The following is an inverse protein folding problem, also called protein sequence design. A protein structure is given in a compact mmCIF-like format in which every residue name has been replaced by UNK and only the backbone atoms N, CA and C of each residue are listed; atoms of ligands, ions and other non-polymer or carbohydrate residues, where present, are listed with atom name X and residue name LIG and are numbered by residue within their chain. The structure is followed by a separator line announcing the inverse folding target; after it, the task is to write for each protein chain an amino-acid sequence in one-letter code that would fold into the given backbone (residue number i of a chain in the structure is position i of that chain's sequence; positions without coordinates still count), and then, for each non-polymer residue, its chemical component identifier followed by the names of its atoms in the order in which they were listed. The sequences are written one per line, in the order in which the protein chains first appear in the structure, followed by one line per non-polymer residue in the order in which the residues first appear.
data_IF_821936265065
#
_entry.id   IF_821936265065
#
_cell.length_a   1.000
_cell.length_b   1.000
_cell.length_c   1.000
_cell.angle_alpha   90.00
_cell.angle_beta   90.00
_cell.angle_gamma   90.00
#
_symmetry.space_group_name_H-M   'P 1'
#
loop_
_entity.id
_entity.type
_entity.pdbx_description
1 polymer ?
#
# COMPACT_ATOMS: atom_id res chain seq x y z
N UNK A 1 -7.03 29.83 -16.98
CA UNK A 1 -5.65 30.10 -15.82
C UNK A 1 -6.15 31.66 -15.35
N UNK A 2 -6.10 30.43 -13.81
CA UNK A 2 -6.66 31.01 -12.65
C UNK A 2 -4.95 30.94 -11.77
N UNK A 3 -4.47 32.30 -11.28
CA UNK A 3 -3.45 32.26 -10.50
C UNK A 3 -3.74 31.48 -8.92
N UNK A 4 -3.04 31.03 -8.66
CA UNK A 4 -3.21 30.39 -6.96
C UNK A 4 -2.79 31.49 -6.02
N UNK A 5 -3.94 31.77 -5.13
CA UNK A 5 -3.63 32.89 -4.28
C UNK A 5 -2.96 32.62 -3.03
N UNK A 6 -1.64 32.96 -2.52
CA UNK A 6 -0.94 32.41 -1.23
C UNK A 6 -1.52 32.04 -0.35
N UNK A 7 -2.59 32.78 -0.54
CA UNK A 7 -4.01 32.78 1.13
C UNK A 7 -4.65 30.81 0.60
N UNK A 8 -4.51 30.61 -0.43
CA UNK A 8 -5.41 29.04 -0.82
C UNK A 8 -4.21 28.22 -0.36
N UNK A 9 -3.14 27.98 -0.02
CA UNK A 9 -2.51 27.11 0.02
C UNK A 9 -2.01 26.62 1.38
N UNK A 10 -2.53 25.23 1.57
CA UNK A 10 -2.74 24.31 2.64
C UNK A 10 -1.43 24.28 3.23
N UNK A 11 -0.98 24.70 4.41
CA UNK A 11 0.25 24.60 4.88
C UNK A 11 0.49 23.49 5.75
N UNK A 12 -0.01 22.19 5.35
CA UNK A 12 0.38 21.32 6.54
C UNK A 12 1.34 20.53 5.85
N UNK A 13 1.91 20.09 6.25
CA UNK A 13 3.41 19.14 6.61
C UNK A 13 2.83 17.58 7.33
N UNK A 14 3.13 16.59 7.11
CA UNK A 14 2.71 15.18 7.40
C UNK A 14 3.61 14.31 7.75
N UNK A 15 4.62 13.81 8.71
CA UNK A 15 4.93 12.77 9.07
C UNK A 15 5.18 11.56 9.05
N UNK A 16 5.33 10.52 8.29
CA UNK A 16 5.28 9.38 8.97
C UNK A 16 6.71 8.21 9.07
N UNK A 17 7.02 8.27 10.14
CA UNK A 17 8.39 7.60 10.27
C UNK A 17 8.35 6.48 11.12
N UNK A 18 9.63 5.64 11.19
CA UNK A 18 9.53 4.67 11.85
C UNK A 18 8.57 3.73 12.07
N UNK A 19 7.64 3.94 11.36
CA UNK A 19 6.42 2.72 11.50
C UNK A 19 6.80 1.05 11.04
N UNK A 20 6.75 -0.20 11.13
CA UNK A 20 6.56 -1.06 11.12
C UNK A 20 4.78 -1.19 9.93
N UNK A 21 4.96 -1.57 8.98
CA UNK A 21 3.52 -1.46 8.25
C UNK A 21 3.68 -2.76 7.69
N UNK A 22 3.03 -3.73 8.42
CA UNK A 22 2.99 -4.94 7.62
C UNK A 22 1.12 -5.43 7.54
N UNK A 23 1.19 -6.86 6.27
CA UNK A 23 0.13 -7.26 6.37
C UNK A 23 -1.18 -6.07 6.44
N UNK A 24 -1.66 -5.56 5.46
CA UNK A 24 -2.62 -4.56 5.20
C UNK A 24 -3.17 -5.58 3.92
N UNK A 25 -4.34 -5.09 3.67
CA UNK A 25 -5.43 -6.10 3.26
C UNK A 25 -5.52 -5.14 2.33
N UNK A 26 -6.60 -5.68 0.93
CA UNK A 26 -7.82 -5.17 0.05
C UNK A 26 -8.61 -4.82 1.03
N UNK A 27 -10.01 -4.11 0.25
CA UNK A 27 -11.07 -4.07 1.09
C UNK A 27 -11.53 -5.22 0.77
N UNK A 28 -11.87 -5.82 -0.40
CA UNK A 28 -12.30 -7.14 -0.41
C UNK A 28 -11.70 -8.33 -0.39
N UNK A 29 -12.73 -9.35 -0.31
CA UNK A 29 -11.73 -10.81 -0.52
C UNK A 29 -11.61 -10.93 -2.02
N UNK A 30 -12.23 -10.26 -2.79
CA UNK A 30 -11.28 -10.15 -4.40
C UNK A 30 -10.29 -9.50 -4.73
N UNK A 31 -9.79 -8.95 -3.73
CA UNK A 31 -8.35 -8.60 -3.91
C UNK A 31 -8.09 -7.30 -4.95
N UNK A 32 -9.34 -6.42 -5.07
CA UNK A 32 -9.59 -5.77 -6.21
C UNK A 32 -8.67 -4.43 -5.77
N UNK A 33 -9.21 -3.53 -4.81
CA UNK A 33 -8.72 -2.38 -4.66
C UNK A 33 -8.09 -2.28 -3.02
N UNK A 34 -7.36 -0.96 -2.45
CA UNK A 34 -6.49 -0.82 -1.40
C UNK A 34 -6.00 -2.06 -0.67
N UNK A 35 -5.67 -1.75 0.67
CA UNK A 35 -3.99 -3.03 0.66
C UNK A 35 -2.74 -2.31 0.48
N UNK A 36 -2.61 -0.87 0.52
CA UNK A 36 -1.47 -0.44 0.80
C UNK A 36 -0.78 0.58 2.01
N UNK A 37 0.13 0.07 2.20
CA UNK A 37 0.69 0.24 3.75
C UNK A 37 0.94 1.60 3.75
N UNK A 38 1.31 2.87 2.82
CA UNK A 38 1.49 3.94 2.83
C UNK A 38 0.66 4.38 1.70
N UNK A 39 -0.19 5.64 1.47
CA UNK A 39 -1.06 6.28 0.21
C UNK A 39 -0.73 8.07 0.91
N UNK A 40 -0.06 8.27 -0.64
CA UNK A 40 -0.09 10.03 -0.70
C UNK A 40 -1.32 10.64 -0.96
N UNK A 41 -1.91 11.51 -0.11
CA UNK A 41 -2.96 11.76 -0.08
C UNK A 41 -3.17 13.32 -0.88
N UNK A 42 -4.13 13.91 -1.41
CA UNK A 42 -3.83 15.02 -1.70
C UNK A 42 -4.49 16.45 -0.60
N UNK A 43 -4.33 17.52 -1.20
CA UNK A 43 -4.12 18.66 0.06
C UNK A 43 -3.24 18.64 1.33
N UNK A 44 -2.17 18.06 1.18
CA UNK A 44 -1.20 17.73 1.87
C UNK A 44 -0.14 18.26 1.07
N UNK A 45 1.26 19.57 1.60
CA UNK A 45 1.80 19.82 0.77
C UNK A 45 2.85 19.26 1.19
N UNK A 46 3.61 18.82 2.01
CA UNK A 46 4.80 18.33 2.32
C UNK A 46 4.57 17.08 3.17
N UNK A 47 5.32 15.87 2.87
CA UNK A 47 4.63 14.30 3.29
C UNK A 47 6.22 14.10 2.76
N UNK A 48 6.58 13.99 4.75
CA UNK A 48 7.82 12.56 4.40
C UNK A 48 7.65 11.14 5.08
N UNK A 49 7.79 10.69 4.30
CA UNK A 49 7.52 9.06 4.58
C UNK A 49 9.48 8.77 4.83
N UNK A 50 9.47 8.17 6.17
CA UNK A 50 10.94 7.99 5.86
C UNK A 50 10.91 7.20 7.19
N UNK A 51 12.52 6.26 7.12
CA UNK A 51 12.68 5.11 8.37
C UNK A 51 11.70 4.31 8.80
N UNK A 52 10.84 3.54 7.73
CA UNK A 52 9.51 2.96 7.81
C UNK A 52 9.94 1.30 7.03
N UNK A 53 9.58 0.09 7.66
CA UNK A 53 9.58 -0.92 7.11
C UNK A 53 8.39 -1.32 6.59
N UNK A 54 7.80 -1.53 5.21
CA UNK A 54 6.92 -1.55 4.54
C UNK A 54 7.03 -3.19 4.10
N UNK A 55 6.11 -4.26 4.53
CA UNK A 55 6.21 -5.18 4.06
C UNK A 55 5.33 -6.64 3.88
N UNK A 56 4.85 -6.92 3.31
CA UNK A 56 4.01 -8.61 3.16
C UNK A 56 2.61 -7.51 2.88
N UNK A 57 2.77 -6.63 2.22
CA UNK A 57 1.19 -5.56 2.03
C UNK A 57 0.56 -6.04 0.45
N UNK A 58 -0.65 -6.58 0.64
CA UNK A 58 -1.44 -7.00 -0.29
C UNK A 58 -1.26 -6.57 -1.78
N UNK A 59 -1.45 -4.85 -1.31
CA UNK A 59 -1.40 -4.75 -2.69
C UNK A 59 0.12 -3.32 -2.62
N UNK A 60 0.41 -2.76 -2.36
CA UNK A 60 1.92 -2.19 -2.30
C UNK A 60 2.63 -1.57 -0.67
N UNK A 61 3.69 -1.76 -0.86
CA UNK A 61 4.13 -0.53 0.42
C UNK A 61 3.84 0.58 0.61
N UNK A 62 4.06 1.36 -0.58
CA UNK A 62 3.78 3.03 -0.63
C UNK A 62 2.86 3.03 -1.85
N UNK A 63 1.75 3.82 -1.86
CA UNK A 63 1.20 4.28 -2.84
C UNK A 63 1.17 5.52 -3.48
N UNK A 64 1.09 6.41 -4.52
CA UNK A 64 1.11 7.70 -5.10
C UNK A 64 0.34 7.31 -6.54
N UNK A 65 -0.30 7.64 -6.04
CA UNK A 65 -1.09 7.35 -7.43
C UNK A 65 -2.86 8.99 -7.06
N UNK A 66 -2.81 9.59 -6.14
CA UNK A 66 -3.09 10.68 -5.94
C UNK A 66 -2.24 11.92 -6.47
N UNK A 67 -2.75 12.65 -7.36
CA UNK A 67 -2.33 14.21 -8.21
C UNK A 67 -3.36 14.89 -7.84
N UNK A 68 -2.55 16.16 -7.72
CA UNK A 68 -3.70 17.57 -7.51
C UNK A 68 -4.08 17.90 -8.96
N UNK A 69 -5.34 18.36 -8.27
CA UNK A 69 -6.46 18.48 -9.52
C UNK A 69 -6.14 19.66 -10.65
N UNK A 70 -4.83 20.08 -10.17
CA UNK A 70 -4.06 21.15 -11.31
C UNK A 70 -2.47 20.87 -11.02
N UNK A 71 -1.74 21.06 -12.51
CA UNK A 71 -0.52 20.90 -12.41
C UNK A 71 0.46 21.85 -11.97
N UNK A 72 -0.21 22.76 -11.45
CA UNK A 72 0.45 24.27 -10.64
C UNK A 72 0.66 23.39 -9.13
N UNK A 73 -0.63 22.93 -8.82
CA UNK A 73 -0.80 22.28 -7.35
C UNK A 73 -0.08 21.37 -7.28
N UNK A 74 0.04 20.34 -8.51
CA UNK A 74 0.92 19.14 -8.35
C UNK A 74 2.48 19.82 -8.17
N UNK A 75 2.96 20.38 -8.80
CA UNK A 75 4.22 20.62 -8.89
C UNK A 75 4.88 20.87 -7.39
N UNK A 76 3.69 21.81 -7.11
CA UNK A 76 4.13 22.40 -5.55
C UNK A 76 3.93 20.57 -3.91
N UNK A 77 3.26 19.73 -5.00
CA UNK A 77 3.55 18.77 -3.90
C UNK A 77 4.28 18.08 -3.51
N UNK A 78 5.05 18.01 -2.14
CA UNK A 78 5.98 17.41 -1.93
C UNK A 78 5.86 15.55 -1.84
N UNK A 79 6.47 14.82 -2.15
CA UNK A 79 5.58 13.44 -1.95
C UNK A 79 7.07 12.71 -1.40
N UNK A 80 7.93 13.42 -0.52
CA UNK A 80 8.95 12.19 0.18
C UNK A 80 9.06 11.03 0.55
N UNK A 81 9.97 10.18 0.00
CA UNK A 81 9.73 8.71 0.03
C UNK A 81 11.08 8.31 0.61
N UNK A 82 12.14 8.44 1.58
CA UNK A 82 13.22 8.23 1.99
C UNK A 82 13.73 7.24 2.78
N UNK A 83 14.67 6.44 3.41
CA UNK A 83 15.47 5.68 3.74
C UNK A 83 14.04 4.50 4.42
N UNK A 84 13.85 4.05 3.70
CA UNK A 84 12.67 2.57 3.87
C UNK A 84 13.13 1.50 3.74
N UNK A 85 12.91 0.02 4.26
CA UNK A 85 12.95 -1.22 3.92
C UNK A 85 11.51 -1.06 3.28
N UNK A 86 11.76 -1.81 2.03
CA UNK A 86 10.51 -2.99 1.30
C UNK A 86 10.73 -4.22 1.22
N UNK A 87 10.09 -5.13 1.50
CA UNK A 87 10.28 -6.86 1.20
C UNK A 87 8.60 -7.26 1.51
N UNK A 88 8.56 -8.26 0.13
CA UNK A 88 7.10 -9.25 -0.69
C UNK A 88 6.33 -8.29 0.07
N UNK A 89 5.99 -7.39 -0.56
CA UNK A 89 4.92 -6.16 -0.82
C UNK A 89 4.28 -6.92 -2.31
N UNK A 90 3.47 -7.11 -2.62
CA UNK A 90 3.00 -7.21 -3.72
C UNK A 90 3.81 -5.84 -5.19
N UNK A 91 3.99 -5.14 -4.88
CA UNK A 91 4.58 -3.74 -4.98
C UNK A 91 5.06 -3.25 -4.14
N UNK A 92 6.39 -2.57 -4.81
CA UNK A 92 6.81 -1.64 -3.35
C UNK A 92 6.65 -0.12 -3.66
N UNK A 93 6.52 0.47 -4.59
CA UNK A 93 6.32 1.77 -4.64
C UNK A 93 5.09 1.52 -6.00
N UNK A 94 3.64 2.23 -5.49
CA UNK A 94 2.75 2.12 -6.47
C UNK A 94 3.17 3.74 -7.18
N UNK A 95 2.73 4.21 -8.84
CA UNK A 95 2.76 5.44 -9.26
C UNK A 95 1.77 5.25 -10.26
N UNK A 96 0.89 6.08 -10.43
CA UNK A 96 0.03 6.38 -11.92
C UNK A 96 0.71 6.45 -12.96
N UNK A 97 0.75 5.74 -14.02
CA UNK A 97 1.17 5.54 -15.16
C UNK A 97 0.28 6.76 -16.31
N UNK A 98 0.71 6.90 -17.13
CA UNK A 98 -0.07 7.90 -18.22
C UNK A 98 -1.21 6.47 -19.06
N UNK A 99 -2.28 6.99 -18.46
CA UNK A 99 -3.48 5.85 -18.65
C UNK A 99 -4.30 5.81 -17.93
N UNK A 100 -4.78 4.04 -17.38
CA UNK A 100 -6.22 3.15 -16.57
C UNK A 100 -4.60 2.97 -15.52
N UNK A 101 -3.66 2.43 -16.29
CA UNK A 101 -2.94 1.79 -15.41
C UNK A 101 -1.69 2.08 -14.56
N UNK A 102 -1.50 1.52 -13.22
CA UNK A 102 -0.60 2.05 -12.64
C UNK A 102 0.93 1.28 -12.80
N UNK A 103 2.50 2.10 -12.37
CA UNK A 103 3.23 0.86 -13.17
C UNK A 103 3.90 0.32 -11.08
N UNK A 104 4.87 -0.38 -11.12
CA UNK A 104 5.41 -0.76 -9.43
C UNK A 104 6.63 -0.31 -9.83
N UNK A 105 7.12 0.33 -9.26
CA UNK A 105 7.93 0.82 -8.45
C UNK A 105 9.00 -0.18 -7.75
N UNK A 106 9.87 -0.71 -8.09
CA UNK A 106 10.82 -1.67 -6.84
C UNK A 106 11.54 -1.01 -6.04
N UNK A 107 11.73 -0.96 -5.23
CA UNK A 107 12.49 -0.60 -4.23
C UNK A 107 14.14 0.47 -4.46
N UNK A 108 14.91 -0.34 -5.13
CA UNK A 108 15.88 -0.19 -5.91
C UNK A 108 15.66 1.13 -7.20
N UNK A 109 14.87 1.15 -7.17
CA UNK A 109 14.84 1.91 -8.31
C UNK A 109 14.05 3.57 -8.06
N UNK A 110 13.52 3.36 -6.71
CA UNK A 110 12.36 4.72 -6.01
C UNK A 110 13.10 5.93 -6.54
N UNK A 111 14.57 6.07 -6.37
CA UNK A 111 15.12 7.59 -6.57
C UNK A 111 14.90 8.16 -7.89
N UNK A 112 14.69 7.04 -9.42
CA UNK A 112 14.14 7.22 -10.66
C UNK A 112 12.75 7.65 -10.34
N UNK A 113 12.00 7.63 -9.42
CA UNK A 113 10.70 7.98 -9.74
C UNK A 113 11.02 9.23 -10.02
N UNK A 114 10.61 10.35 -10.77
CA UNK A 114 9.97 11.68 -10.98
C UNK A 114 8.91 12.14 -9.96
N UNK A 115 8.24 11.27 -9.61
CA UNK A 115 6.51 11.45 -8.56
C UNK A 115 7.35 11.95 -7.09
N UNK A 116 8.11 11.40 -6.87
CA UNK A 116 8.64 11.26 -5.69
C UNK A 116 9.89 12.41 -5.61
N UNK A 117 9.47 13.43 -3.93
CA UNK A 117 10.99 14.22 -3.60
C UNK A 117 10.40 14.94 -3.38
N UNK A 118 10.91 16.24 -3.23
CA UNK A 118 12.86 16.71 -3.09
C UNK A 118 13.71 15.42 -2.55
N UNK A 119 12.50 14.47 -1.35
CA UNK A 119 13.94 13.69 -1.04
C UNK A 119 13.21 12.60 -0.91
N UNK A 120 14.23 11.24 -1.84
CA UNK A 120 13.96 10.30 -2.17
C UNK A 120 15.00 8.62 -2.44
N UNK A 121 16.36 9.15 -1.35
CA UNK A 121 17.02 8.49 -1.66
C UNK A 121 17.17 7.56 -0.67
N UNK A 122 18.00 6.26 -0.70
CA UNK A 122 18.11 5.64 0.71
C UNK A 122 17.18 4.51 0.63
N UNK A 123 16.02 4.55 -0.12
CA UNK A 123 15.10 3.28 -0.13
C UNK A 123 15.48 2.20 -0.60
N UNK A 124 15.29 0.70 0.01
CA UNK A 124 15.55 -0.69 -0.22
C UNK A 124 15.35 -1.52 -0.06
N UNK A 125 15.39 -3.07 -0.65
CA UNK A 125 15.08 -3.82 -0.23
C UNK A 125 15.60 -4.06 1.12
N UNK A 126 15.08 -4.69 2.39
CA UNK A 126 15.12 -5.20 3.41
C UNK A 126 16.58 -6.11 3.65
N UNK A 127 18.15 -5.31 4.09
CA UNK A 127 19.20 -6.77 3.59
C UNK A 127 19.14 -7.74 4.56
N UNK A 128 19.81 -8.37 4.03
CA UNK A 128 20.01 -9.93 4.60
C UNK A 128 20.31 -9.87 5.99
N UNK A 129 21.08 -9.08 6.28
CA UNK A 129 21.76 -8.63 7.62
C UNK A 129 20.77 -8.05 8.69
N UNK A 130 19.41 -8.04 8.15
CA UNK A 130 18.75 -7.69 9.27
C UNK A 130 17.56 -9.23 8.81
N UNK A 131 17.39 -10.18 8.56
CA UNK A 131 17.14 -11.20 8.90
C UNK A 131 16.26 -11.71 10.32
N UNK A 132 17.22 -11.09 11.49
CA UNK A 132 16.58 -11.59 12.77
C UNK A 132 14.95 -10.34 12.79
N UNK A 133 14.62 -9.19 12.38
CA UNK A 133 13.39 -8.89 12.17
C UNK A 133 12.41 -10.05 11.51
N UNK A 134 12.54 -10.59 10.11
CA UNK A 134 12.08 -11.30 9.58
C UNK A 134 11.74 -12.69 10.92
N UNK A 135 13.19 -13.11 11.24
CA UNK A 135 12.47 -14.71 11.83
C UNK A 135 11.90 -13.90 13.62
N UNK A 136 11.41 -12.64 13.51
CA UNK A 136 10.85 -12.15 14.96
C UNK A 136 9.25 -11.86 14.22
N UNK A 137 8.88 -11.76 12.86
CA UNK A 137 7.48 -12.29 12.84
C UNK A 137 7.33 -13.56 13.03
N UNK A 138 5.24 -13.70 13.51
CA UNK A 138 5.19 -14.77 13.57
C UNK A 138 4.89 -15.25 12.30
N UNK A 139 5.97 -16.44 12.38
CA UNK A 139 6.10 -17.41 11.30
C UNK A 139 4.93 -18.37 10.63
N UNK A 140 4.23 -18.60 11.41
CA UNK A 140 2.80 -18.93 10.65
C UNK A 140 1.91 -18.21 10.38
N UNK A 141 1.22 -17.15 10.88
CA UNK A 141 1.14 -15.91 9.87
C UNK A 141 1.77 -14.93 8.59
N UNK A 142 3.43 -15.90 8.61
CA UNK A 142 3.84 -15.52 7.15
C UNK A 142 3.68 -16.38 6.50
N UNK A 143 4.24 -17.58 7.02
CA UNK A 143 3.89 -18.63 5.86
C UNK A 143 2.75 -18.43 5.24
N UNK A 144 1.58 -18.01 5.99
CA UNK A 144 -0.62 -18.30 5.21
C UNK A 144 -0.30 -17.37 4.28
N UNK A 145 0.71 -16.13 4.42
CA UNK A 145 0.39 -15.14 3.43
C UNK A 145 1.47 -15.13 2.48
N UNK A 146 2.61 -15.53 2.45
CA UNK A 146 3.54 -15.71 1.51
C UNK A 146 3.01 -16.95 0.90
N UNK A 147 1.74 -17.77 1.01
CA UNK A 147 1.38 -18.86 0.42
C UNK A 147 0.10 -18.83 -0.26
N UNK A 148 -0.76 -17.47 0.17
CA UNK A 148 -1.94 -16.77 -0.42
C UNK A 148 -2.24 -17.41 -1.48
N UNK A 149 -3.43 -17.71 -1.85
CA UNK A 149 -4.19 -18.96 -2.90
C UNK A 149 -5.83 -18.10 -2.94
N UNK A 150 -5.85 -17.35 -3.92
CA UNK A 150 -7.43 -17.15 -4.34
C UNK A 150 -8.09 -17.61 -5.71
N UNK A 151 -9.04 -18.34 -4.81
CA UNK A 151 -9.75 -19.50 -6.00
C UNK A 151 -11.05 -18.74 -6.18
N UNK A 152 -11.31 -18.32 -7.40
CA UNK A 152 -12.76 -18.03 -8.12
C UNK A 152 -13.32 -19.33 -8.48
N UNK A 153 -14.73 -19.03 -8.45
CA UNK A 153 -15.60 -20.03 -9.34
C UNK A 153 -17.03 -18.89 -9.77
N UNK A 154 -17.47 -18.87 -10.79
CA UNK A 154 -18.12 -18.17 -11.33
C UNK A 154 -19.28 -18.99 -12.32
N UNK A 155 -20.23 -19.06 -11.82
CA UNK A 155 -21.85 -19.37 -12.92
C UNK A 155 -22.85 -18.74 -13.41
N UNK A 156 -23.14 -18.87 -14.73
CA UNK A 156 -24.35 -17.99 -15.04
C UNK A 156 -25.29 -19.17 -15.75
N UNK A 157 -26.54 -18.40 -15.00
CA UNK A 157 -27.48 -19.08 -15.21
C UNK A 157 -28.76 -18.21 -16.24
N UNK A 158 -28.77 -18.69 -17.29
CA UNK A 158 -29.76 -17.28 -18.10
C UNK A 158 -30.94 -17.85 -18.30
N UNK A 159 -31.34 -19.02 -17.49
CA UNK A 159 -32.55 -19.32 -16.99
C UNK A 159 -32.89 -19.39 -15.89
N UNK A 160 -32.26 -18.85 -15.38
CA UNK A 160 -32.58 -18.53 -13.39
C UNK A 160 -33.82 -17.75 -14.02
N UNK A 161 -34.83 -17.99 -12.49
CA UNK A 161 -36.05 -16.94 -12.33
C UNK A 161 -35.73 -15.25 -12.31
N UNK A 162 -34.64 -15.09 -11.75
CA UNK A 162 -34.43 -13.59 -11.56
C UNK A 162 -33.86 -13.48 -13.12
N UNK A 163 -33.13 -13.91 -13.83
CA UNK A 163 -32.91 -14.02 -15.24
C UNK A 163 -33.61 -13.69 -16.32
N UNK A 164 -34.58 -14.42 -16.31
CA UNK A 164 -35.68 -14.08 -16.62
C UNK A 164 -36.33 -12.95 -16.38
N UNK A 165 -37.02 -12.99 -15.07
CA UNK A 165 -37.56 -11.68 -14.69
C UNK A 165 -36.89 -10.37 -15.61
N UNK A 166 -35.35 -10.34 -15.76
CA UNK A 166 -34.38 -9.36 -15.90
C UNK A 166 -34.60 -9.36 -17.62
N UNK A 167 -34.43 -10.22 -17.93
CA UNK A 167 -34.99 -9.88 -19.39
C UNK A 167 -36.35 -9.81 -19.92
N UNK A 168 -37.56 -9.66 -19.05
CA UNK A 168 -38.94 -9.44 -19.27
C UNK A 168 -38.90 -7.90 -19.11
N UNK A 169 -38.39 -7.14 -18.11
CA UNK A 169 -37.88 -5.79 -17.74
C UNK A 169 -36.89 -4.85 -18.63
N UNK A 170 -35.85 -5.98 -19.39
CA UNK A 170 -34.85 -5.39 -20.39
C UNK A 170 -33.92 -4.84 -19.37
N UNK A 171 -33.72 -5.35 -18.32
CA UNK A 171 -32.16 -4.98 -17.25
C UNK A 171 -31.76 -6.40 -17.54
N UNK A 172 -29.62 -6.05 -17.17
CA UNK A 172 -28.93 -6.77 -17.23
C UNK A 172 -28.93 -8.14 -16.27
N UNK A 173 -29.09 -8.90 -17.04
CA UNK A 173 -28.77 -10.41 -15.98
C UNK A 173 -27.51 -10.70 -15.43
N UNK A 174 -27.69 -11.37 -14.82
CA UNK A 174 -26.42 -11.61 -13.12
C UNK A 174 -26.19 -13.26 -12.98
N UNK A 175 -25.13 -13.03 -12.97
CA UNK A 175 -23.98 -14.18 -12.89
C UNK A 175 -23.62 -14.34 -11.41
N UNK A 176 -23.34 -15.10 -10.72
CA UNK A 176 -22.88 -15.41 -9.44
C UNK A 176 -21.35 -16.15 -9.54
N UNK A 177 -20.57 -15.11 -8.38
CA UNK A 177 -18.84 -15.42 -8.49
C UNK A 177 -18.62 -15.67 -7.24
N UNK A 178 -17.97 -16.82 -6.40
CA UNK A 178 -17.64 -17.23 -5.36
C UNK A 178 -16.02 -17.04 -5.20
N UNK A 179 -15.40 -16.40 -4.24
CA UNK A 179 -14.43 -16.08 -3.55
C UNK A 179 -13.82 -16.66 -2.45
N UNK A 180 -12.77 -17.51 -2.82
CA UNK A 180 -12.18 -18.25 -1.54
C UNK A 180 -10.80 -18.01 -1.18
N UNK A 181 -10.47 -16.54 -0.57
CA UNK A 181 -8.92 -16.86 -0.49
C UNK A 181 -8.54 -18.11 0.78
N UNK A 182 -7.43 -18.43 0.75
CA UNK A 182 -6.85 -18.98 2.02
C UNK A 182 -6.66 -18.67 2.94
N UNK A 183 -6.11 -17.25 2.74
CA UNK A 183 -6.48 -15.95 4.28
C UNK A 183 -6.52 -14.55 3.49
N UNK A 184 -7.50 -13.89 4.36
CA UNK A 184 -7.91 -12.69 4.16
C UNK A 184 -7.99 -11.83 5.24
N UNK A 185 -7.57 -10.50 6.14
CA UNK A 185 -7.89 -9.85 7.23
C UNK A 185 -8.07 -10.72 8.19
N UNK A 186 -7.08 -12.01 8.57
CA UNK A 186 -6.86 -13.15 9.66
C UNK A 186 -6.33 -12.02 10.69
N UNK A 187 -6.69 -12.02 12.14
CA UNK A 187 -6.21 -11.04 13.10
C UNK A 187 -4.71 -11.79 12.92
N UNK A 188 -3.73 -10.83 13.02
CA UNK A 188 -2.13 -10.70 13.84
C UNK A 188 -1.90 -11.17 14.89
N UNK A 189 -1.37 -11.70 15.91
CA UNK A 189 -1.13 -12.20 17.15
C UNK A 189 -0.89 -10.90 17.46
N UNK A 190 -1.16 -9.85 18.45
CA UNK A 190 -0.64 -8.97 18.65
C UNK A 190 0.34 -8.64 19.53
N UNK A 191 0.41 -9.65 20.87
CA UNK A 191 1.53 -9.54 21.72
C UNK A 191 2.53 -9.84 20.49
N UNK A 192 2.71 -10.84 19.80
CA UNK A 192 3.75 -10.90 18.41
C UNK A 192 4.33 -9.80 18.20
N UNK A 193 3.26 -8.65 17.75
CA UNK A 193 3.92 -7.22 16.86
C UNK A 193 4.64 -6.87 17.98
N UNK A 194 4.76 -6.77 19.49
CA UNK A 194 5.40 -6.00 20.09
C UNK A 194 6.97 -6.63 20.18
N UNK A 195 7.37 -8.03 19.71
CA UNK A 195 8.69 -8.71 19.28
C UNK A 195 9.33 -7.73 18.00
N UNK A 196 8.63 -6.89 16.99
CA UNK A 196 9.27 -6.06 16.23
C UNK A 196 9.53 -5.05 16.25
N UNK A 197 9.69 -4.79 17.44
CA UNK A 197 9.82 -2.83 17.90
C UNK A 197 11.30 -3.05 18.32
N UNK A 198 11.91 -2.53 17.78
CA UNK A 198 13.35 -2.18 17.91
C UNK A 198 14.57 -3.40 16.96
N UNK A 199 13.70 -4.57 16.37
CA UNK A 199 14.42 -5.11 15.73
C UNK A 199 15.03 -4.83 14.55
N UNK A 200 14.84 -3.74 14.12
CA UNK A 200 15.84 -3.16 13.11
C UNK A 200 16.44 -1.44 13.71
N UNK A 201 17.68 -1.33 13.50
CA UNK A 201 17.82 0.18 14.25
C UNK A 201 17.72 1.35 13.36
N UNK A 202 16.83 2.09 14.01
CA UNK A 202 16.75 3.39 13.29
C UNK A 202 15.72 2.81 12.56
N UNK A 203 15.03 2.08 12.08
CA UNK A 203 13.48 1.44 11.01
C UNK A 203 13.25 0.68 11.71
N UNK A 204 11.71 0.54 11.04
CA UNK A 204 10.47 0.41 11.46
C UNK A 204 10.54 1.17 13.12
N UNK A 205 9.24 0.43 13.92
CA UNK A 205 8.84 0.84 15.14
C UNK A 205 9.85 0.54 16.30
N UNK A 206 10.35 1.08 16.98
CA UNK A 206 11.22 1.29 18.03
C UNK A 206 11.12 1.63 19.35
N UNK A 207 11.67 0.43 20.20
CA UNK A 207 12.13 0.63 21.37
C UNK A 207 12.44 1.85 22.09
N UNK A 208 11.85 2.14 23.37
CA UNK A 208 12.13 4.12 24.07
C UNK A 208 13.63 4.40 24.23
N UNK A 209 14.33 2.71 24.56
CA UNK A 209 15.92 2.72 24.80
C UNK A 209 16.27 3.04 23.51
N UNK A 210 16.31 3.19 22.57
CA UNK A 210 16.88 3.39 21.65
C UNK A 210 17.05 5.24 20.93
N UNK A 211 16.13 5.57 21.59
CA UNK A 211 15.93 7.27 21.42
C UNK A 211 16.79 7.89 22.19
N UNK A 212 17.95 7.79 22.08
CA UNK A 212 18.89 8.38 23.24
C UNK A 212 20.02 9.28 21.94
#
# INVERSE_FOLDING_TARGET
RGSVRDADIPLVSFEFHHNTVLFTWTRTKAFDDMGQGFRFMNGIRTIDVHNNIFGCNSNCGVERVFYESTKAMEQLKQSNLYDNYFFANKRDLEIASSGASSISVPAARIEEAEQIGPKYEGNRDLPESEKAFIDAIDQPYLEGFMSLKVISSQSYNPNSAANQVNRMFGLNQQGSEIVRPSMYCNKYPWEKALDLFGKVRNFGAQTSDVVK
#
